data_IF_933389456346
#
_entry.id   IF_933389456346
#
_cell.length_a   1.000
_cell.length_b   1.000
_cell.length_c   1.000
_cell.angle_alpha   90.00
_cell.angle_beta   90.00
_cell.angle_gamma   90.00
#
_symmetry.space_group_name_H-M   'P 1'
#
loop_
_entity.id
_entity.type
_entity.pdbx_description
1 polymer ?
#
# COMPACT_ATOMS: atom_id res chain seq x y z
N UNK A 1 -16.55 -15.35 9.98
CA UNK A 1 -16.27 -14.14 9.48
C UNK A 1 -15.39 -13.77 8.41
N UNK A 2 -15.53 -14.19 7.08
CA UNK A 2 -14.08 -13.44 6.06
C UNK A 2 -13.74 -12.12 6.14
N UNK A 3 -13.87 -11.34 7.24
CA UNK A 3 -13.59 -10.44 7.90
C UNK A 3 -11.61 -9.96 6.86
N UNK A 4 -11.73 -9.32 5.97
CA UNK A 4 -10.67 -8.60 5.44
C UNK A 4 -10.51 -8.89 4.69
N UNK A 5 -11.28 -10.21 3.69
CA UNK A 5 -11.07 -10.46 2.20
C UNK A 5 -11.32 -9.60 1.20
N UNK A 6 -12.19 -8.05 1.29
CA UNK A 6 -12.78 -7.41 0.76
C UNK A 6 -11.53 -6.60 0.43
N UNK A 7 -10.63 -6.10 1.25
CA UNK A 7 -9.35 -5.45 1.52
C UNK A 7 -8.49 -6.38 0.77
N UNK A 8 -8.28 -7.09 1.15
CA UNK A 8 -7.18 -7.84 0.41
C UNK A 8 -7.66 -8.43 -1.19
N UNK A 9 -8.22 -8.29 -1.43
CA UNK A 9 -8.61 -8.55 -3.02
C UNK A 9 -8.77 -7.04 -3.60
N UNK A 10 -9.07 -6.38 -3.40
CA UNK A 10 -8.63 -4.88 -3.59
C UNK A 10 -7.18 -4.56 -3.52
N UNK A 11 -6.24 -4.86 -2.91
CA UNK A 11 -5.02 -4.70 -2.94
C UNK A 11 -4.30 -5.71 -3.78
N UNK A 12 -4.52 -6.90 -4.54
CA UNK A 12 -4.28 -8.02 -4.97
C UNK A 12 -4.69 -7.48 -6.72
N UNK A 13 -6.15 -7.15 -7.11
CA UNK A 13 -6.86 -6.49 -8.11
C UNK A 13 -5.81 -5.04 -8.72
N UNK A 14 -5.44 -4.20 -7.14
CA UNK A 14 -4.56 -3.19 -7.87
C UNK A 14 -2.85 -3.81 -8.01
N UNK A 15 -2.55 -4.26 -7.63
CA UNK A 15 -1.12 -4.96 -8.17
C UNK A 15 -1.65 -5.17 -9.59
N UNK A 16 -2.41 -6.25 -9.96
CA UNK A 16 -2.68 -6.43 -10.95
C UNK A 16 -3.06 -5.23 -12.50
N UNK A 17 -3.55 -4.41 -11.69
CA UNK A 17 -3.99 -2.90 -12.46
C UNK A 17 -2.81 -2.04 -12.65
N UNK A 18 -1.58 -2.64 -11.81
CA UNK A 18 -0.54 -1.86 -11.87
C UNK A 18 0.64 -1.22 -10.78
N UNK A 19 -0.31 -1.06 -9.86
CA UNK A 19 0.11 -0.27 -8.40
C UNK A 19 1.08 -1.35 -7.70
N UNK A 20 2.13 -1.07 -7.01
CA UNK A 20 3.08 -1.52 -6.15
C UNK A 20 3.31 -1.03 -4.66
N UNK A 21 4.05 -1.94 -3.93
CA UNK A 21 4.06 -1.29 -2.26
C UNK A 21 4.45 0.24 -2.31
N UNK A 22 3.62 0.77 -1.55
CA UNK A 22 4.18 2.24 -1.12
C UNK A 22 5.68 1.80 -0.20
N UNK A 23 5.24 0.79 0.87
CA UNK A 23 6.68 0.46 1.25
C UNK A 23 6.52 -1.10 1.99
N UNK A 24 7.29 -1.83 1.78
CA UNK A 24 7.83 -3.26 1.64
C UNK A 24 8.15 -3.48 3.17
N UNK A 25 7.71 -4.57 3.87
CA UNK A 25 8.10 -5.15 4.99
C UNK A 25 9.50 -4.67 5.72
N UNK A 26 10.41 -4.57 4.54
CA UNK A 26 11.80 -4.06 5.14
C UNK A 26 12.34 -2.71 4.63
N UNK A 27 11.16 -1.53 4.48
CA UNK A 27 10.96 -0.64 4.00
C UNK A 27 11.99 -0.01 2.81
N UNK A 28 12.00 -1.11 2.25
CA UNK A 28 12.25 -1.06 0.46
C UNK A 28 11.05 -0.35 0.04
N UNK A 29 11.29 0.47 -0.74
CA UNK A 29 9.88 1.47 -1.62
C UNK A 29 10.50 1.29 -3.10
N UNK A 30 8.85 0.63 -3.73
CA UNK A 30 9.41 -0.35 -4.84
C UNK A 30 8.29 0.77 -6.07
N UNK A 31 7.44 1.35 -5.53
CA UNK A 31 5.79 2.29 -5.72
C UNK A 31 7.44 3.65 -6.87
N UNK A 32 6.75 3.95 -7.64
CA UNK A 32 7.23 5.39 -8.21
C UNK A 32 6.47 6.36 -8.06
N UNK A 33 5.46 6.59 -7.42
CA UNK A 33 4.33 7.70 -7.55
C UNK A 33 4.99 8.14 -5.82
N UNK A 34 4.96 9.81 -6.27
CA UNK A 34 5.24 10.84 -5.06
C UNK A 34 4.50 11.05 -3.95
N UNK A 35 2.92 10.84 -4.03
CA UNK A 35 2.27 10.80 -3.63
C UNK A 35 1.56 10.11 -2.74
N UNK A 36 1.81 9.16 -2.50
CA UNK A 36 1.87 8.05 -1.26
C UNK A 36 2.96 8.30 -0.38
N UNK A 37 2.84 8.16 1.16
CA UNK A 37 3.30 7.86 2.37
C UNK A 37 4.49 6.88 2.66
N UNK A 38 5.64 7.42 2.77
CA UNK A 38 6.61 5.88 2.75
C UNK A 38 6.77 6.06 4.06
N UNK A 39 6.80 4.42 4.45
CA UNK A 39 7.28 4.29 6.20
C UNK A 39 9.05 3.85 6.10
N UNK A 40 9.62 5.16 6.33
CA UNK A 40 11.24 4.61 6.56
C UNK A 40 11.34 3.67 7.76
N UNK A 41 12.45 3.10 7.49
CA UNK A 41 13.51 2.44 8.35
C UNK A 41 13.91 2.45 9.54
N UNK A 42 14.02 4.61 9.80
CA UNK A 42 13.97 4.93 11.02
C UNK A 42 12.56 4.39 12.17
N UNK A 43 10.97 4.27 11.38
CA UNK A 43 10.27 3.32 12.44
C UNK A 43 10.06 1.81 12.70
N UNK A 44 11.39 1.23 12.22
CA UNK A 44 11.18 0.10 12.93
C UNK A 44 11.57 0.40 14.63
N UNK A 45 10.88 -0.01 15.42
CA UNK A 45 11.00 0.78 16.39
C UNK A 45 11.29 -0.40 17.86
N UNK A 46 10.72 -1.78 17.59
CA UNK A 46 11.00 -2.89 18.29
C UNK A 46 12.53 -3.25 17.57
N UNK A 47 13.20 -3.39 16.36
CA UNK A 47 14.47 -3.41 15.72
C UNK A 47 14.21 -4.90 15.02
N UNK A 48 13.31 -5.37 15.09
CA UNK A 48 12.71 -6.60 14.31
C UNK A 48 13.01 -6.45 12.89
N UNK A 49 13.93 -5.54 12.46
CA UNK A 49 13.73 -5.73 10.73
C UNK A 49 12.57 -5.46 9.97
N UNK A 50 11.14 -5.22 10.31
CA UNK A 50 9.94 -5.07 9.99
C UNK A 50 9.62 -4.21 10.27
N UNK A 51 9.10 -3.31 8.79
CA UNK A 51 7.79 -2.03 9.49
C UNK A 51 6.32 -2.65 10.02
N UNK A 52 6.20 -3.02 11.19
CA UNK A 52 4.47 -3.01 11.22
C UNK A 52 3.53 -1.75 10.65
N UNK A 53 2.07 -2.30 10.75
CA UNK A 53 0.67 -1.05 10.72
C UNK A 53 1.29 0.00 12.15
N UNK A 54 1.77 -0.04 13.19
CA UNK A 54 1.67 0.13 14.04
C UNK A 54 2.67 1.18 14.54
N UNK A 55 3.88 1.17 13.30
CA UNK A 55 5.27 1.77 13.49
C UNK A 55 5.15 2.74 12.23
N UNK A 56 4.01 2.28 11.41
CA UNK A 56 3.79 3.01 9.92
C UNK A 56 2.53 3.88 10.32
N UNK A 57 1.81 4.04 11.31
CA UNK A 57 0.44 4.81 11.54
C UNK A 57 1.05 6.06 10.90
N UNK A 58 0.07 6.75 10.55
CA UNK A 58 -0.05 8.41 9.53
C UNK A 58 1.57 7.87 8.42
N UNK A 59 2.20 7.10 8.10
CA UNK A 59 3.22 7.28 7.66
C UNK A 59 3.02 5.54 6.72
N UNK A 60 2.04 5.45 6.15
CA UNK A 60 1.76 4.56 4.86
C UNK A 60 0.53 3.53 5.12
N UNK A 61 0.48 3.53 6.48
CA UNK A 61 -0.44 1.97 7.19
C UNK A 61 -1.46 2.14 6.57
N UNK A 62 -2.24 3.14 6.54
CA UNK A 62 -3.42 3.70 5.89
C UNK A 62 -3.75 3.18 4.37
N UNK A 63 -2.46 3.30 3.66
CA UNK A 63 -2.79 2.75 2.28
C UNK A 63 -3.05 1.39 1.60
N UNK A 64 -3.89 1.15 0.78
CA UNK A 64 -4.49 -0.16 0.59
C UNK A 64 -3.21 -0.62 0.05
N UNK A 65 -2.22 -0.30 -0.47
CA UNK A 65 -0.99 -0.43 -1.27
C UNK A 65 0.06 -0.94 0.01
N UNK A 66 -0.19 -0.45 1.13
CA UNK A 66 0.75 -0.96 2.40
C UNK A 66 0.80 -2.79 2.39
N UNK A 67 2.20 -3.21 2.38
CA UNK A 67 2.34 -4.78 2.52
C UNK A 67 1.73 -5.29 3.43
N UNK A 68 1.16 -4.83 4.38
CA UNK A 68 -0.09 -5.56 5.27
C UNK A 68 -1.30 -5.71 4.52
N UNK A 69 -1.42 -4.86 3.53
CA UNK A 69 -2.57 -5.10 2.63
C UNK A 69 -4.50 -4.97 3.98
N UNK A 70 -3.98 -3.90 4.55
CA UNK A 70 -5.21 -3.71 5.96
C UNK A 70 -5.30 -2.43 5.71
N UNK A 71 -4.86 -1.38 5.21
CA UNK A 71 -5.50 -0.09 4.72
C UNK A 71 -6.41 -0.10 3.55
N UNK A 72 -7.07 1.09 3.38
CA UNK A 72 -8.14 0.97 2.66
C UNK A 72 -8.28 2.65 1.89
N UNK A 73 -6.99 3.19 1.66
CA UNK A 73 -6.82 5.00 0.91
C UNK A 73 -5.96 4.71 -0.02
N UNK A 74 -6.38 5.40 -1.49
CA UNK A 74 -5.33 5.56 -2.39
C UNK A 74 -5.00 6.86 -2.38
N UNK A 75 -3.70 6.64 -2.86
CA UNK A 75 -3.10 8.34 -3.13
C UNK A 75 -4.00 9.20 -4.70
N UNK A 76 -4.09 10.24 -5.20
CA UNK A 76 -4.52 10.67 -6.24
C UNK A 76 -3.53 10.24 -7.24
N UNK A 77 -2.22 9.76 -7.47
CA UNK A 77 -1.75 9.00 -8.27
C UNK A 77 -2.08 7.71 -8.81
N UNK A 78 -2.23 6.89 -7.23
CA UNK A 78 -2.56 5.48 -7.33
C UNK A 78 -4.02 5.73 -8.42
N UNK A 79 -4.86 6.65 -7.95
CA UNK A 79 -5.90 6.22 -8.99
C UNK A 79 -5.74 6.63 -10.20
N UNK A 80 -5.29 7.59 -10.43
CA UNK A 80 -4.72 7.84 -11.96
C UNK A 80 -4.28 6.29 -12.26
N UNK A 81 -3.33 5.99 -12.36
CA UNK A 81 -2.29 5.02 -12.63
C UNK A 81 -3.70 3.62 -12.94
N UNK A 82 -4.97 3.39 -11.88
CA UNK A 82 -5.98 2.72 -11.94
C UNK A 82 -7.28 3.29 -13.19
N UNK A 83 -7.30 4.26 -13.27
CA UNK A 83 -7.93 4.87 -14.68
C UNK A 83 -7.86 4.83 -15.87
N UNK A 84 -6.68 4.56 -15.90
CA UNK A 84 -5.90 3.70 -16.86
C UNK A 84 -5.71 2.52 -17.81
N UNK A 85 -6.22 1.86 -17.00
CA UNK A 85 -6.45 0.14 -17.21
C UNK A 85 -7.54 0.47 -18.04
N UNK A 86 -7.59 -0.27 -18.84
CA UNK A 86 -8.40 -0.80 -19.80
C UNK A 86 -9.81 -1.86 -19.16
N UNK A 87 -9.12 -2.56 -18.14
CA UNK A 87 -10.12 -3.11 -17.02
C UNK A 87 -11.71 -2.19 -16.86
N UNK A 88 -10.80 -1.22 -16.32
CA UNK A 88 -11.92 -0.30 -15.47
C UNK A 88 -12.68 0.40 -16.10
N UNK A 89 -12.25 0.77 -17.64
CA UNK A 89 -13.01 1.65 -18.64
C UNK A 89 -14.73 1.26 -19.08
N UNK A 90 -15.25 1.77 -18.74
CA UNK A 90 -17.21 1.61 -19.47
C UNK A 90 -16.65 1.33 -21.02
#
# INVERSE_FOLDING_TARGET
TVAGLGPLLAHEIAHFLGLFHTTEPDGRVLEALSDTPVCGTDRDGDGDGFLSTMECDGAGAGNLMFWTAQGRELSAQQIDVLRRSYVLRP
#
